data_IF_045643069847
#
_entry.id   IF_045643069847
#
_cell.length_a   1.000
_cell.length_b   1.000
_cell.length_c   1.000
_cell.angle_alpha   90.00
_cell.angle_beta   90.00
_cell.angle_gamma   90.00
#
_symmetry.space_group_name_H-M   'P 1'
#
loop_
_entity.id
_entity.type
_entity.pdbx_description
1 polymer ?
#
# COMPACT_ATOMS: atom_id res chain seq x y z
N UNK A 1 8.96 8.91 -2.50
CA UNK A 1 7.24 8.51 -2.38
C UNK A 1 6.60 10.34 -2.93
N UNK A 2 7.08 11.25 -2.89
CA UNK A 2 6.43 12.80 -3.21
C UNK A 2 5.72 12.50 -4.70
N UNK A 3 6.83 11.91 -5.88
CA UNK A 3 6.43 11.44 -6.88
C UNK A 3 4.90 10.57 -7.27
N UNK A 4 5.08 10.01 -5.91
CA UNK A 4 3.41 8.99 -6.00
C UNK A 4 2.70 9.22 -5.66
N UNK A 5 2.76 10.28 -4.60
CA UNK A 5 1.62 11.55 -3.57
C UNK A 5 1.11 12.22 -5.49
N UNK A 6 2.04 12.95 -6.17
CA UNK A 6 1.54 13.88 -6.66
C UNK A 6 0.77 13.04 -8.02
N UNK A 7 1.44 11.72 -8.61
CA UNK A 7 0.54 10.88 -9.68
C UNK A 7 -0.68 10.37 -8.97
N UNK A 8 -1.25 10.52 -7.67
CA UNK A 8 -2.33 9.78 -7.37
C UNK A 8 -3.31 11.33 -7.23
N UNK A 9 -2.92 12.41 -6.75
CA UNK A 9 -3.33 13.70 -6.82
C UNK A 9 -4.12 14.42 -8.34
N UNK A 10 -3.04 13.59 -9.23
CA UNK A 10 -3.28 14.00 -10.94
C UNK A 10 -4.20 13.29 -11.22
N UNK A 11 -4.00 11.87 -10.73
CA UNK A 11 -5.01 10.76 -11.53
C UNK A 11 -6.39 11.19 -10.76
N UNK A 12 -6.79 11.64 -9.23
CA UNK A 12 -8.00 12.01 -8.84
C UNK A 12 -8.58 13.43 -9.69
N UNK A 13 -7.70 14.27 -9.57
CA UNK A 13 -8.30 15.33 -10.69
C UNK A 13 -8.38 15.59 -12.20
N UNK A 14 -8.07 14.28 -12.72
CA UNK A 14 -8.20 13.95 -13.80
C UNK A 14 -9.89 12.79 -13.96
N UNK A 15 -9.73 12.52 -12.63
CA UNK A 15 -11.15 11.35 -12.63
C UNK A 15 -11.93 12.63 -12.65
N UNK A 16 -12.19 13.27 -11.50
CA UNK A 16 -13.20 14.67 -11.30
C UNK A 16 -13.55 15.35 -12.44
N UNK A 17 -12.44 15.81 -13.51
CA UNK A 17 -12.72 16.68 -14.11
C UNK A 17 -13.09 16.20 -15.62
N UNK A 18 -12.85 14.37 -15.28
CA UNK A 18 -13.39 13.66 -16.90
C UNK A 18 -15.22 13.45 -16.59
N UNK A 19 -16.25 13.69 -17.43
CA UNK A 19 -17.62 13.57 -17.55
C UNK A 19 -17.58 11.81 -17.37
N UNK A 20 -16.59 11.11 -17.03
CA UNK A 20 -16.51 9.47 -17.17
C UNK A 20 -17.64 8.74 -15.86
N UNK A 21 -18.91 8.81 -16.26
CA UNK A 21 -19.87 8.19 -15.32
C UNK A 21 -19.32 6.50 -15.51
N UNK A 22 -18.79 6.17 -14.53
CA UNK A 22 -18.38 4.37 -14.75
C UNK A 22 -20.15 3.71 -14.49
N UNK A 23 -20.56 2.83 -15.87
CA UNK A 23 -21.59 2.25 -15.58
C UNK A 23 -21.93 1.12 -14.39
N UNK A 24 -22.86 1.21 -13.97
CA UNK A 24 -23.75 0.47 -12.69
C UNK A 24 -23.04 -1.27 -12.93
N UNK A 25 -22.57 -1.52 -13.94
CA UNK A 25 -22.28 -3.09 -14.01
C UNK A 25 -20.65 -3.02 -13.76
N UNK A 26 -20.21 -2.12 -13.87
CA UNK A 26 -18.14 -2.25 -13.66
C UNK A 26 -18.09 -1.40 -11.91
N UNK A 27 -19.23 -0.87 -11.39
CA UNK A 27 -18.45 -0.36 -9.89
C UNK A 27 -18.01 -1.42 -9.20
N UNK A 28 -18.87 -2.71 -9.09
CA UNK A 28 -17.98 -3.61 -8.33
C UNK A 28 -16.66 -3.73 -8.82
N UNK A 29 -16.32 -3.66 -10.19
CA UNK A 29 -14.85 -3.39 -10.46
C UNK A 29 -14.13 -2.55 -10.07
N UNK A 30 -14.47 -1.59 -10.47
CA UNK A 30 -13.62 -0.39 -10.16
C UNK A 30 -13.38 -0.09 -8.54
N UNK A 31 -14.14 -0.61 -8.05
CA UNK A 31 -14.48 -0.35 -6.32
C UNK A 31 -13.28 -1.20 -6.17
N UNK A 32 -13.24 -2.53 -6.15
CA UNK A 32 -12.07 -3.94 -6.02
C UNK A 32 -10.41 -3.23 -6.61
N UNK A 33 -10.65 -2.66 -7.35
CA UNK A 33 -9.76 -2.05 -8.51
C UNK A 33 -8.76 -0.94 -7.64
N UNK A 34 -9.41 0.04 -7.33
CA UNK A 34 -9.48 1.02 -6.15
C UNK A 34 -8.63 0.61 -4.88
N UNK A 35 -9.66 -0.37 -4.36
CA UNK A 35 -9.24 -0.76 -2.95
C UNK A 35 -7.67 -1.70 -3.28
N UNK A 36 -7.40 -2.52 -4.10
CA UNK A 36 -6.11 -3.09 -4.07
C UNK A 36 -4.89 -1.77 -4.61
N UNK A 37 -5.00 -0.87 -5.42
CA UNK A 37 -4.48 0.37 -5.38
C UNK A 37 -4.05 0.91 -3.73
N UNK A 38 -5.24 0.89 -3.17
CA UNK A 38 -5.11 1.68 -1.71
C UNK A 38 -4.23 0.64 -0.69
N UNK A 39 -4.65 -0.50 -0.70
CA UNK A 39 -3.86 -1.49 0.39
C UNK A 39 -2.11 -1.87 -0.42
N UNK A 40 -1.92 -1.30 -1.72
CA UNK A 40 -0.76 -1.46 -1.83
C UNK A 40 0.29 -0.44 -1.89
N UNK A 41 -0.35 0.96 -1.46
CA UNK A 41 -0.04 2.09 -1.44
C UNK A 41 0.25 2.42 0.32
N UNK A 42 -0.36 1.94 1.01
CA UNK A 42 -0.34 1.22 2.77
C UNK A 42 0.83 -0.17 2.89
N UNK A 43 0.54 -0.87 2.14
CA UNK A 43 2.13 -1.65 1.85
C UNK A 43 3.51 -1.15 2.07
N UNK A 44 3.26 0.17 0.64
CA UNK A 44 4.15 0.78 0.70
C UNK A 44 5.18 1.17 1.79
N UNK A 45 4.22 1.99 2.02
CA UNK A 45 4.49 3.26 3.26
C UNK A 45 5.16 2.37 4.50
N UNK A 46 4.30 1.25 4.81
CA UNK A 46 4.87 -0.44 5.65
C UNK A 46 6.09 -0.02 5.75
N UNK A 47 6.84 -0.52 4.32
CA UNK A 47 7.98 -1.17 3.72
C UNK A 47 8.92 0.00 3.81
N UNK A 48 8.63 1.41 3.74
CA UNK A 48 9.30 2.32 3.77
C UNK A 48 10.29 2.25 5.06
N UNK A 49 8.52 2.31 6.31
CA UNK A 49 9.07 3.26 7.39
C UNK A 49 9.45 1.74 8.57
N UNK A 50 9.53 0.64 7.68
CA UNK A 50 10.09 -0.27 8.86
C UNK A 50 11.58 -0.41 7.53
N UNK A 51 11.93 -0.15 6.98
CA UNK A 51 13.38 0.27 6.76
C UNK A 51 13.93 1.45 7.50
N UNK A 52 13.32 2.29 7.26
CA UNK A 52 13.86 3.32 8.20
C UNK A 52 14.23 3.21 9.91
N UNK A 53 13.34 2.17 10.43
CA UNK A 53 13.40 2.12 11.52
C UNK A 53 14.60 0.94 11.95
N UNK A 54 14.14 -0.04 10.61
CA UNK A 54 15.45 -1.09 10.96
C UNK A 54 17.29 -0.43 10.90
N UNK A 55 17.21 0.55 10.21
CA UNK A 55 18.24 1.36 10.00
C UNK A 55 19.11 2.16 11.03
N UNK A 56 18.18 2.97 11.86
CA UNK A 56 18.05 3.63 13.13
C UNK A 56 18.69 2.21 14.20
N UNK A 57 17.87 1.54 14.23
CA UNK A 57 18.49 0.17 15.18
C UNK A 57 19.65 0.30 14.87
N UNK A 58 19.73 -0.48 13.50
CA UNK A 58 21.51 -0.87 13.52
C UNK A 58 22.57 0.17 13.77
N UNK A 59 22.47 1.27 13.15
CA UNK A 59 23.26 2.31 13.76
C UNK A 59 23.75 2.61 15.01
N UNK A 60 22.61 2.26 15.93
CA UNK A 60 22.95 2.92 17.49
C UNK A 60 23.68 1.45 17.98
N UNK A 61 23.18 0.18 17.48
CA UNK A 61 24.16 -0.77 17.67
C UNK A 61 25.93 -1.08 17.50
N UNK A 62 26.02 -0.88 16.13
CA UNK A 62 26.94 -1.35 15.28
C UNK A 62 27.71 -0.20 14.73
N UNK A 63 27.78 1.57 15.26
CA UNK A 63 28.12 2.07 14.87
C UNK A 63 28.08 2.10 13.25
N UNK A 64 29.14 3.49 12.67
CA UNK A 64 29.03 3.62 11.39
C UNK A 64 30.06 3.14 10.36
N UNK A 65 30.75 1.84 10.85
CA UNK A 65 31.73 0.94 10.16
C UNK A 65 31.46 -0.29 9.43
N UNK A 66 30.45 -0.46 9.28
CA UNK A 66 29.17 -1.66 8.17
C UNK A 66 28.29 -1.18 7.06
N UNK A 67 29.29 0.01 6.30
CA UNK A 67 28.44 0.46 5.49
C UNK A 67 28.24 -0.23 4.46
N UNK A 68 28.73 -0.88 4.20
CA UNK A 68 28.70 -1.54 2.50
C UNK A 68 27.35 -2.79 2.24
N UNK A 69 27.19 -2.99 2.89
CA UNK A 69 25.46 -3.91 3.15
C UNK A 69 24.17 -2.72 2.28
N UNK A 70 24.33 -3.61 1.01
CA UNK A 70 23.34 -2.77 0.00
C UNK A 70 21.97 -2.90 0.74
N UNK A 71 21.76 -1.24 0.92
CA UNK A 71 20.39 -0.97 1.75
C UNK A 71 19.43 -1.69 0.88
N UNK A 72 18.79 -2.41 1.77
CA UNK A 72 17.18 -2.43 1.71
C UNK A 72 16.81 -1.10 1.39
N UNK A 73 16.51 -0.26 0.55
CA UNK A 73 15.98 0.72 0.47
C UNK A 73 14.92 0.59 -0.47
N UNK A 74 13.24 1.09 -0.03
CA UNK A 74 12.30 0.64 -0.76
C UNK A 74 12.17 0.50 -2.71
N UNK A 75 12.15 -0.52 -3.06
CA UNK A 75 12.30 -0.89 -4.51
C UNK A 75 11.11 -0.70 -5.25
N UNK A 76 10.93 0.81 -6.01
CA UNK A 76 10.15 1.20 -7.00
C UNK A 76 9.41 0.16 -7.48
N UNK A 77 10.14 -0.52 -8.32
CA UNK A 77 10.28 -1.99 -9.00
C UNK A 77 9.20 -3.02 -8.52
N UNK A 78 9.53 -3.23 -7.47
CA UNK A 78 8.87 -4.09 -6.79
C UNK A 78 7.12 -3.75 -5.79
N UNK A 79 7.04 -2.47 -5.76
CA UNK A 79 5.86 -1.84 -5.70
C UNK A 79 5.27 -1.77 -6.81
N UNK A 80 5.50 -1.32 -8.11
CA UNK A 80 4.34 -1.67 -9.12
C UNK A 80 4.10 -2.84 -9.83
N UNK A 81 5.59 -3.57 -9.81
CA UNK A 81 4.93 -5.15 -10.00
C UNK A 81 3.80 -5.49 -9.18
N UNK A 82 3.80 -5.50 -7.70
CA UNK A 82 2.96 -5.73 -6.70
C UNK A 82 1.70 -5.00 -7.20
N UNK A 83 1.52 -3.50 -7.27
CA UNK A 83 -0.05 -3.14 -7.47
C UNK A 83 -0.44 -3.04 -8.55
N UNK A 84 0.65 -3.60 -9.87
CA UNK A 84 -0.49 -4.21 -11.14
C UNK A 84 -0.69 -5.68 -10.84
N UNK A 85 -0.06 -6.03 -10.38
CA UNK A 85 -0.55 -7.59 -10.00
C UNK A 85 -1.56 -7.82 -9.31
N UNK A 86 -1.50 -7.02 -7.73
CA UNK A 86 -2.63 -7.26 -7.04
C UNK A 86 -3.79 -6.52 -7.51
N UNK A 87 -3.95 -5.66 -8.39
CA UNK A 87 -5.00 -4.70 -9.07
C UNK A 87 -5.48 -5.81 -10.09
N UNK A 88 -4.69 -6.75 -10.81
CA UNK A 88 -5.51 -7.33 -11.87
C UNK A 88 -5.54 -8.66 -11.65
N UNK A 89 -5.19 -9.76 -9.77
CA UNK A 89 -5.97 -10.34 -9.24
C UNK A 89 -7.10 -10.01 -8.56
N UNK A 90 -7.44 -9.11 -8.54
CA UNK A 90 -8.86 -8.25 -7.56
C UNK A 90 -9.64 -8.41 -8.60
N UNK A 91 -9.35 -8.05 -9.42
CA UNK A 91 -10.35 -7.69 -10.87
C UNK A 91 -10.87 -8.94 -11.42
N UNK A 92 -9.56 -10.04 -11.62
CA UNK A 92 -9.70 -11.60 -11.88
C UNK A 92 -10.70 -12.27 -11.15
N UNK A 93 -10.23 -12.25 -9.91
CA UNK A 93 -11.66 -12.64 -8.47
C UNK A 93 -12.83 -12.41 -8.89
N UNK A 94 -12.95 -10.76 -8.49
CA UNK A 94 -13.93 -10.33 -8.75
C UNK A 94 -14.76 -10.60 -10.18
N UNK A 95 -14.50 -10.37 -11.55
CA UNK A 95 -15.00 -11.11 -12.74
C UNK A 95 -14.79 -12.79 -12.64
N UNK A 96 -14.50 -13.28 -12.09
CA UNK A 96 -14.32 -14.32 -12.27
C UNK A 96 -15.97 -15.07 -11.65
N UNK A 97 -15.94 -14.25 -9.95
CA UNK A 97 -16.93 -14.46 -9.08
C UNK A 97 -18.61 -13.75 -10.02
N UNK A 98 -18.56 -13.11 -10.64
CA UNK A 98 -19.91 -12.79 -11.53
C UNK A 98 -20.12 -13.56 -12.40
N UNK A 99 -18.90 -14.34 -13.33
CA UNK A 99 -19.35 -15.34 -14.23
C UNK A 99 -19.79 -16.60 -13.74
N UNK A 100 -19.27 -17.02 -12.24
CA UNK A 100 -19.52 -18.12 -11.90
C UNK A 100 -20.74 -18.21 -10.66
N UNK A 101 -21.06 -16.80 -10.55
CA UNK A 101 -22.59 -16.42 -9.89
C UNK A 101 -22.06 -16.13 -8.55
N UNK A 102 -21.05 -15.92 -7.91
CA UNK A 102 -20.77 -16.32 -6.65
C UNK A 102 -20.16 -14.75 -5.88
N UNK A 103 -20.52 -14.35 -4.80
CA UNK A 103 -20.11 -13.22 -4.17
C UNK A 103 -18.93 -13.44 -3.94
N UNK A 104 -17.89 -13.91 -4.83
CA UNK A 104 -16.47 -13.62 -4.76
C UNK A 104 -15.59 -11.85 -4.43
N UNK A 105 -16.11 -10.73 -4.92
CA UNK A 105 -15.95 -9.73 -4.38
C UNK A 105 -16.60 -9.50 -3.11
N UNK A 106 -17.30 -10.21 -2.67
CA UNK A 106 -17.16 -9.92 -0.52
C UNK A 106 -15.87 -9.99 -0.24
N UNK A 107 -15.90 -11.47 -0.73
CA UNK A 107 -13.96 -12.36 0.05
C UNK A 107 -12.71 -11.08 -0.52
N UNK A 108 -13.27 -10.84 -1.52
CA UNK A 108 -11.83 -9.92 -2.03
C UNK A 108 -11.52 -8.97 -0.98
N UNK A 109 -12.97 -7.87 -1.01
CA UNK A 109 -13.03 -6.58 -0.19
C UNK A 109 -12.68 -6.95 0.89
N UNK A 110 -12.82 -8.51 1.75
CA UNK A 110 -12.39 -8.75 3.07
C UNK A 110 -11.03 -8.52 2.97
N UNK A 111 -10.51 -9.43 2.09
CA UNK A 111 -8.80 -9.74 2.19
C UNK A 111 -8.12 -8.46 2.06
N UNK A 112 -8.45 -7.72 1.34
CA UNK A 112 -8.11 -6.02 0.93
C UNK A 112 -7.97 -5.14 2.28
N UNK A 113 -9.22 -5.20 2.65
CA UNK A 113 -9.25 -4.49 3.67
C UNK A 113 -8.67 -4.91 4.85
N UNK A 114 -8.41 -6.04 5.21
CA UNK A 114 -7.66 -6.65 6.59
C UNK A 114 -6.49 -6.54 6.39
N UNK A 115 -6.07 -6.66 5.26
CA UNK A 115 -4.27 -6.41 4.64
C UNK A 115 -4.38 -4.54 5.04
N UNK A 116 -5.50 -4.03 4.78
CA UNK A 116 -5.17 -2.42 4.91
C UNK A 116 -4.87 -2.14 6.45
N UNK A 117 -5.62 -2.44 7.16
CA UNK A 117 -5.60 -2.52 8.26
C UNK A 117 -4.64 -3.10 9.22
N UNK A 118 -4.01 -3.90 8.88
CA UNK A 118 -3.03 -4.48 9.50
C UNK A 118 -1.71 -3.37 8.73
N UNK A 119 -1.64 -3.66 8.24
CA UNK A 119 -0.47 -2.79 7.18
C UNK A 119 -0.63 -1.09 8.37
N UNK A 120 -1.81 -0.62 8.38
CA UNK A 120 -2.18 0.54 9.28
C UNK A 120 -1.26 0.28 10.51
N UNK A 121 -2.24 -0.78 11.11
CA UNK A 121 -1.45 -1.35 12.40
C UNK A 121 0.18 -1.27 12.63
N UNK A 122 0.46 -1.45 11.65
CA UNK A 122 2.39 -1.96 12.26
C UNK A 122 2.96 0.10 11.69
N UNK A 123 1.99 0.85 10.80
CA UNK A 123 2.76 1.83 10.61
C UNK A 123 2.25 3.12 12.07
N UNK A 124 1.33 2.81 12.32
CA UNK A 124 0.99 3.68 14.11
C UNK A 124 1.89 3.20 15.05
N UNK A 125 1.58 1.96 14.79
CA UNK A 125 3.06 1.17 15.92
C UNK A 125 4.47 1.81 15.65
N UNK A 126 4.71 2.25 14.72
CA UNK A 126 5.97 2.97 14.12
C UNK A 126 5.90 3.97 14.26
N UNK A 127 4.92 5.01 13.99
CA UNK A 127 4.78 6.53 14.66
C UNK A 127 5.02 6.53 16.41
N UNK A 128 3.67 5.90 16.99
CA UNK A 128 3.54 5.82 18.24
C UNK A 128 5.23 5.62 19.40
N UNK A 129 6.21 4.75 18.60
CA UNK A 129 6.86 4.63 19.55
C UNK A 129 8.17 5.65 19.87
N UNK A 130 7.77 6.65 18.94
CA UNK A 130 8.74 8.13 18.79
C UNK A 130 8.57 8.83 20.10
N UNK A 131 7.32 8.75 20.59
CA UNK A 131 7.15 9.88 21.65
C UNK A 131 7.89 9.19 22.98
N UNK A 132 8.44 8.16 23.41
CA UNK A 132 9.30 7.83 24.86
C UNK A 132 10.40 8.03 24.73
N UNK A 133 11.11 8.60 24.46
CA UNK A 133 12.93 8.34 23.99
C UNK A 133 13.62 9.43 24.06
N UNK A 134 12.79 10.54 24.50
CA UNK A 134 13.46 12.39 24.71
C UNK A 134 13.02 12.82 26.07
N UNK A 135 12.89 12.08 27.02
CA UNK A 135 13.18 12.65 28.42
C UNK A 135 13.58 11.15 29.25
N UNK A 136 14.99 11.21 28.73
CA UNK A 136 15.87 10.06 29.53
C UNK A 136 16.62 11.66 29.87
N UNK A 137 16.62 12.46 30.85
CA UNK A 137 17.32 13.63 31.62
C UNK A 137 18.70 12.86 32.43
#
# INVERSE_FOLDING_TARGET
MFWAFVGIVIGVLIGIFSKFSIPPEYARYTAVAILAMVDSIFGAWRADLVSMRKYKTDYTHRGPEKKDEKRDKYDPVIFITGLIFNTALASAFTYLGDRLGLDIYIAVIVVFTWRIFMNLGVVRRILFHRGKWGKEK
#
